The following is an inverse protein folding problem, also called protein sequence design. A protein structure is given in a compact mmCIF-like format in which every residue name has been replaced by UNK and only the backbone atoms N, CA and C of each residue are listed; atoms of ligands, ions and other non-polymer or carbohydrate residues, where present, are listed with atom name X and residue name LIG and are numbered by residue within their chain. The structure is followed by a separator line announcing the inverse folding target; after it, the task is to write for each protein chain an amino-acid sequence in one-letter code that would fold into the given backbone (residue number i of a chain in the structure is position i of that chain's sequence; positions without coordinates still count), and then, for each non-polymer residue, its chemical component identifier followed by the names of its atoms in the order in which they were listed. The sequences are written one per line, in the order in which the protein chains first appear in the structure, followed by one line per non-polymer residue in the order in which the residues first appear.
data_IF_646333485575
#
_entry.id   IF_646333485575
#
_cell.length_a   1.000
_cell.length_b   1.000
_cell.length_c   1.000
_cell.angle_alpha   90.00
_cell.angle_beta   90.00
_cell.angle_gamma   90.00
#
_symmetry.space_group_name_H-M   'P 1'
#
loop_
_entity.id
_entity.type
_entity.pdbx_description
1 polymer ?
#
# COMPACT_ATOMS: atom_id res chain seq x y z
N UNK A 1 -22.84 34.40 -44.51
CA UNK A 1 -22.68 34.49 -42.63
C UNK A 1 -24.56 35.32 -42.66
N UNK A 2 -24.81 34.69 -41.08
CA UNK A 2 -23.79 34.08 -39.88
C UNK A 2 -23.76 33.02 -39.19
N UNK A 3 -22.38 32.28 -39.22
CA UNK A 3 -22.32 31.23 -38.42
C UNK A 3 -22.56 32.45 -36.65
N UNK A 4 -23.55 31.25 -35.76
CA UNK A 4 -23.06 31.82 -34.39
C UNK A 4 -23.17 31.13 -33.52
N UNK A 5 -22.80 30.69 -32.36
CA UNK A 5 -22.45 29.41 -31.32
C UNK A 5 -22.80 29.59 -29.82
N UNK A 6 -22.20 28.63 -29.47
CA UNK A 6 -21.91 28.51 -28.11
C UNK A 6 -21.86 27.38 -27.52
N UNK A 7 -20.54 26.61 -27.29
CA UNK A 7 -19.71 26.79 -25.91
C UNK A 7 -20.33 26.52 -24.64
N UNK A 8 -19.75 25.39 -23.97
CA UNK A 8 -19.25 25.13 -22.45
C UNK A 8 -20.04 26.14 -21.79
N UNK A 9 -20.68 25.58 -20.27
CA UNK A 9 -20.87 25.29 -19.05
C UNK A 9 -21.26 24.60 -18.19
N UNK A 10 -20.55 23.75 -17.87
CA UNK A 10 -21.23 22.95 -16.49
C UNK A 10 -20.75 23.79 -15.32
N UNK A 11 -22.05 24.16 -14.35
CA UNK A 11 -21.89 25.12 -13.29
C UNK A 11 -21.21 25.15 -12.49
N UNK A 12 -20.08 25.97 -12.27
CA UNK A 12 -19.80 26.02 -10.74
C UNK A 12 -20.36 26.34 -9.40
N UNK A 13 -20.69 26.06 -8.77
CA UNK A 13 -21.53 26.37 -7.59
C UNK A 13 -20.51 26.99 -6.46
N UNK A 14 -20.68 28.71 -6.02
CA UNK A 14 -20.13 29.11 -5.47
C UNK A 14 -20.83 29.36 -4.43
N UNK A 15 -20.58 28.56 -2.90
CA UNK A 15 -21.28 28.70 -1.50
C UNK A 15 -20.02 29.42 -0.28
N UNK A 16 -20.33 30.43 -0.23
CA UNK A 16 -18.83 31.28 0.78
C UNK A 16 -20.29 31.42 2.03
N UNK A 17 -19.12 31.36 2.97
CA UNK A 17 -19.22 32.33 4.84
C UNK A 17 -19.98 31.20 5.68
N UNK A 18 -19.66 31.44 6.82
CA UNK A 18 -19.17 31.64 8.01
C UNK A 18 -18.70 31.10 8.99
N UNK A 19 -17.37 31.35 9.76
CA UNK A 19 -16.88 30.50 11.30
C UNK A 19 -17.68 31.25 12.26
N UNK A 20 -17.70 30.53 13.48
CA UNK A 20 -17.53 31.46 14.62
C UNK A 20 -16.00 30.41 15.69
N UNK A 21 -14.93 31.68 16.12
CA UNK A 21 -14.36 31.20 16.87
C UNK A 21 -14.06 30.96 18.32
N UNK A 22 -13.55 29.52 18.71
CA UNK A 22 -12.83 29.02 19.64
C UNK A 22 -13.65 29.33 21.26
N UNK A 23 -13.62 28.13 21.35
CA UNK A 23 -12.74 28.25 23.13
C UNK A 23 -12.33 26.61 23.38
N UNK A 24 -11.06 27.44 24.48
CA UNK A 24 -9.69 26.06 24.66
C UNK A 24 -10.20 25.43 25.89
N UNK A 25 -8.91 24.34 25.63
CA UNK A 25 -8.42 23.25 27.39
C UNK A 25 -9.26 22.57 27.07
N UNK A 26 -8.59 20.73 27.34
CA UNK A 26 -7.89 20.62 28.07
C UNK A 26 -6.24 19.69 27.76
N UNK A 27 -5.23 19.62 28.09
CA UNK A 27 -3.89 18.83 27.92
C UNK A 27 -4.04 17.39 28.86
N UNK A 28 -4.17 16.21 27.63
CA UNK A 28 -3.81 15.15 28.19
C UNK A 28 -2.56 14.56 27.44
N UNK A 29 -1.83 14.27 28.02
CA UNK A 29 -0.51 13.05 27.95
C UNK A 29 -1.13 11.86 27.82
N UNK A 30 0.42 11.25 26.87
CA UNK A 30 -0.29 9.80 26.28
C UNK A 30 -0.03 8.84 26.89
N UNK A 31 -1.42 7.82 26.27
CA UNK A 31 -1.53 5.85 26.90
C UNK A 31 -3.02 5.69 25.92
N UNK A 32 -2.32 4.48 25.05
CA UNK A 32 -1.63 3.33 25.60
C UNK A 32 -1.45 2.72 24.45
N UNK A 33 -0.14 2.23 23.65
CA UNK A 33 0.31 1.09 23.18
C UNK A 33 -1.18 0.48 22.69
N UNK A 34 -1.39 0.38 21.51
CA UNK A 34 -2.80 -1.00 20.74
C UNK A 34 -2.52 -1.97 21.34
N UNK A 35 -3.61 -2.36 21.41
CA UNK A 35 -3.68 -3.66 22.42
C UNK A 35 -3.00 -4.79 21.16
N UNK A 36 -1.79 -5.58 21.70
CA UNK A 36 -1.16 -6.83 20.81
C UNK A 36 -2.23 -7.83 20.68
N UNK A 37 -2.26 -7.72 19.06
CA UNK A 37 -2.92 -9.04 19.18
C UNK A 37 -3.57 -10.31 19.65
N UNK A 38 -4.18 -10.87 20.47
CA UNK A 38 -3.97 -11.97 21.29
C UNK A 38 -4.11 -13.08 20.12
N UNK A 39 -3.61 -14.36 20.23
CA UNK A 39 -3.39 -15.50 19.29
C UNK A 39 -4.94 -16.25 19.79
N UNK A 40 -5.70 -16.26 18.88
CA UNK A 40 -6.95 -16.36 19.13
C UNK A 40 -8.30 -15.45 17.91
N UNK A 41 -7.86 -14.47 17.53
CA UNK A 41 -8.77 -14.54 16.38
C UNK A 41 -8.86 -15.36 14.71
N UNK A 42 -10.32 -15.97 15.19
CA UNK A 42 -10.12 -17.60 14.71
C UNK A 42 -9.71 -16.65 13.21
N UNK A 43 -9.25 -17.52 12.02
CA UNK A 43 -8.80 -17.34 10.93
C UNK A 43 -10.08 -17.31 10.20
N UNK A 44 -11.09 -16.28 10.01
CA UNK A 44 -11.88 -16.00 9.78
C UNK A 44 -11.47 -15.69 8.30
N UNK A 45 -11.57 -16.70 7.02
CA UNK A 45 -11.81 -16.42 5.87
C UNK A 45 -11.88 -14.82 5.42
N UNK A 46 -10.80 -14.07 4.72
CA UNK A 46 -11.23 -13.04 4.61
C UNK A 46 -11.86 -13.52 2.95
N UNK A 47 -13.26 -12.33 2.31
CA UNK A 47 -13.67 -12.93 1.38
C UNK A 47 -12.88 -12.72 -0.05
N UNK A 48 -12.50 -13.58 -0.85
CA UNK A 48 -12.21 -13.25 -1.95
C UNK A 48 -13.00 -13.38 -3.16
N UNK A 49 -13.19 -12.99 -3.88
CA UNK A 49 -14.44 -12.51 -4.92
C UNK A 49 -13.61 -12.37 -6.72
N UNK A 50 -14.74 -12.71 -7.33
CA UNK A 50 -14.23 -13.11 -8.53
C UNK A 50 -15.02 -12.15 -9.88
N UNK A 51 -15.99 -11.38 -9.05
CA UNK A 51 -16.47 -9.87 -10.01
C UNK A 51 -17.01 -8.81 -8.33
N UNK A 52 -17.32 -8.27 -8.79
CA UNK A 52 -17.75 -6.77 -8.49
C UNK A 52 -19.07 -6.85 -7.61
N UNK A 53 -19.77 -6.33 -6.39
CA UNK A 53 -20.91 -6.53 -5.82
C UNK A 53 -20.84 -5.73 -4.55
N UNK A 54 -22.19 -5.24 -4.41
CA UNK A 54 -23.39 -4.26 -3.64
C UNK A 54 -22.35 -4.20 -2.09
N UNK A 55 -21.92 -4.80 -1.81
CA UNK A 55 -21.34 -5.14 -0.29
C UNK A 55 -19.67 -5.12 -0.56
N UNK A 56 -19.12 -4.66 -1.20
CA UNK A 56 -17.50 -5.34 -1.87
C UNK A 56 -16.93 -4.05 -1.81
N UNK A 57 -17.33 -2.75 -1.87
CA UNK A 57 -16.85 -1.45 -1.73
C UNK A 57 -15.86 -1.66 -0.78
N UNK A 58 -14.26 -0.82 -1.12
CA UNK A 58 -13.03 -0.87 -0.81
C UNK A 58 -12.57 -2.19 -0.70
N UNK A 59 -12.84 -3.14 -2.04
CA UNK A 59 -12.32 -4.36 -1.91
C UNK A 59 -11.14 -3.80 -3.36
N UNK A 60 -9.89 -4.48 -2.90
CA UNK A 60 -8.76 -4.60 -4.23
C UNK A 60 -8.71 -5.34 -4.67
N UNK A 61 -8.80 -5.15 -6.25
CA UNK A 61 -9.03 -6.38 -6.87
C UNK A 61 -7.89 -6.58 -7.75
N UNK A 62 -7.18 -7.42 -8.76
CA UNK A 62 -6.06 -7.59 -9.30
C UNK A 62 -6.36 -8.11 -10.74
N UNK A 63 -6.16 -7.67 -11.44
CA UNK A 63 -5.66 -8.08 -12.92
C UNK A 63 -4.29 -8.42 -13.41
N UNK A 64 -3.97 -8.55 -14.11
CA UNK A 64 -2.93 -8.94 -15.78
C UNK A 64 -3.20 -8.05 -16.27
N UNK A 65 -2.38 -7.17 -16.50
CA UNK A 65 -2.32 -6.40 -17.71
C UNK A 65 -1.36 -7.08 -19.03
N UNK A 66 -1.27 -7.21 -20.08
CA UNK A 66 -0.39 -7.43 -21.16
C UNK A 66 -0.78 -6.07 -21.79
N UNK A 67 1.14 -5.40 -21.99
CA UNK A 67 1.20 -4.28 -22.64
C UNK A 67 1.26 -4.54 -24.10
N UNK A 68 1.51 -3.40 -25.35
CA UNK A 68 1.64 -3.59 -25.85
C UNK A 68 2.91 -5.11 -27.24
N UNK A 69 3.71 -4.87 -25.93
CA UNK A 69 4.91 -5.40 -26.81
C UNK A 69 5.16 -6.74 -26.32
N UNK A 70 3.95 -7.23 -25.58
CA UNK A 70 3.72 -8.77 -24.60
C UNK A 70 3.88 -8.84 -23.18
N UNK A 71 4.40 -7.29 -22.57
CA UNK A 71 5.28 -7.45 -21.24
C UNK A 71 3.67 -7.88 -20.42
N UNK A 72 3.84 -8.84 -19.44
CA UNK A 72 2.54 -8.79 -18.33
C UNK A 72 3.45 -8.06 -17.09
N UNK A 73 2.18 -7.20 -16.32
CA UNK A 73 2.54 -6.65 -15.30
C UNK A 73 0.96 -6.88 -14.50
N UNK A 74 1.51 -7.38 -13.10
CA UNK A 74 0.11 -7.53 -12.28
C UNK A 74 -0.49 -5.88 -11.62
N UNK A 75 -1.43 -5.30 -12.02
CA UNK A 75 -2.13 -4.16 -11.85
C UNK A 75 -3.07 -4.37 -10.39
N UNK A 76 -3.34 -3.35 -9.47
CA UNK A 76 -4.62 -3.25 -8.58
C UNK A 76 -5.25 -2.65 -8.41
N UNK A 77 -6.53 -2.38 -8.22
CA UNK A 77 -7.27 -1.11 -8.00
C UNK A 77 -8.34 -1.56 -6.85
N UNK A 78 -9.10 -0.40 -6.54
CA UNK A 78 -10.26 -0.78 -5.68
C UNK A 78 -11.92 -0.19 -6.14
N UNK A 79 -12.62 -0.93 -5.70
CA UNK A 79 -14.03 -0.80 -6.05
C UNK A 79 -14.43 0.09 -5.28
N UNK A 80 -15.22 0.76 -6.04
CA UNK A 80 -15.89 2.29 -5.64
C UNK A 80 -17.43 1.51 -4.93
N UNK A 81 -18.51 2.30 -4.43
CA UNK A 81 -19.46 2.39 -3.31
C UNK A 81 -20.32 1.71 -5.10
N UNK A 82 -20.19 2.64 -6.35
CA UNK A 82 -20.82 2.13 -7.42
C UNK A 82 -20.52 1.13 -7.67
N UNK A 83 -19.64 0.54 -7.66
CA UNK A 83 -19.00 -0.72 -8.53
C UNK A 83 -17.97 -0.76 -9.32
N UNK A 84 -17.73 0.66 -9.24
CA UNK A 84 -16.85 1.45 -10.61
C UNK A 84 -15.19 0.71 -10.14
N UNK A 85 -14.33 0.83 -10.60
CA UNK A 85 -12.61 0.55 -10.03
C UNK A 85 -11.96 1.66 -10.06
N UNK A 86 -11.83 2.43 -8.71
CA UNK A 86 -10.11 3.55 -9.18
C UNK A 86 -9.25 2.80 -9.11
N UNK A 87 -8.19 3.06 -10.04
CA UNK A 87 -6.77 2.79 -10.33
C UNK A 87 -5.97 3.38 -10.94
N UNK A 88 -4.93 3.88 -11.15
CA UNK A 88 -3.90 3.94 -11.57
C UNK A 88 -3.57 3.27 -12.69
N UNK A 89 -3.65 3.84 -14.27
CA UNK A 89 -3.51 2.93 -15.15
C UNK A 89 -1.67 3.63 -15.96
N UNK A 90 -1.05 2.56 -17.14
CA UNK A 90 0.22 3.18 -17.61
C UNK A 90 -0.66 4.32 -18.68
N UNK A 91 -0.23 5.38 -18.92
CA UNK A 91 -0.22 6.28 -20.15
C UNK A 91 -1.80 6.94 -20.04
N UNK A 92 -2.53 6.37 -18.74
CA UNK A 92 -3.88 6.75 -18.27
C UNK A 92 -4.17 7.97 -17.26
N UNK A 93 -3.00 7.72 -16.27
CA UNK A 93 -2.77 7.96 -14.96
C UNK A 93 -4.12 7.52 -14.53
N UNK A 94 -4.32 8.53 -12.73
CA UNK A 94 -5.72 7.83 -12.03
C UNK A 94 -6.72 8.22 -12.52
N UNK A 95 -7.42 6.84 -12.48
CA UNK A 95 -9.01 7.15 -13.35
C UNK A 95 -10.08 6.55 -12.39
N UNK A 96 -11.13 6.36 -13.05
CA UNK A 96 -12.39 5.94 -12.15
C UNK A 96 -12.70 4.89 -13.32
N UNK A 97 -13.16 3.86 -13.73
CA UNK A 97 -13.67 3.59 -14.54
C UNK A 97 -14.90 2.51 -14.37
N UNK A 98 -15.20 1.84 -15.21
CA UNK A 98 -16.38 0.66 -15.11
C UNK A 98 -15.84 -0.48 -15.11
N UNK A 99 -16.27 -1.66 -13.96
CA UNK A 99 -15.04 -3.04 -13.59
C UNK A 99 -15.02 -3.79 -15.28
N UNK A 100 -13.88 -3.93 -15.39
CA UNK A 100 -13.30 -4.81 -16.69
C UNK A 100 -13.01 -6.27 -16.38
N UNK A 101 -14.04 -6.94 -16.25
CA UNK A 101 -13.30 -8.86 -15.82
C UNK A 101 -12.16 -9.09 -17.28
N UNK A 102 -12.32 -9.35 -18.15
CA UNK A 102 -11.46 -9.32 -19.40
C UNK A 102 -11.64 -8.35 -20.39
N UNK A 103 -10.51 -7.72 -21.23
CA UNK A 103 -10.80 -7.29 -22.42
C UNK A 103 -9.46 -6.44 -23.03
N UNK A 104 -9.63 -5.29 -23.30
CA UNK A 104 -8.64 -4.01 -23.73
C UNK A 104 -9.14 -2.75 -23.27
N UNK A 105 -7.94 -1.94 -23.23
CA UNK A 105 -7.88 -0.66 -22.33
C UNK A 105 -7.04 -0.20 -23.62
N UNK A 106 -7.41 0.69 -24.31
CA UNK A 106 -6.74 2.08 -25.22
C UNK A 106 -6.43 2.83 -24.25
N UNK A 107 -5.19 2.92 -24.19
CA UNK A 107 -4.10 4.08 -23.41
C UNK A 107 -3.66 4.92 -24.36
N UNK A 108 -4.10 6.21 -24.85
CA UNK A 108 -3.53 7.16 -26.23
C UNK A 108 -2.76 6.38 -27.13
N UNK A 109 -3.88 5.64 -27.75
CA UNK A 109 -3.55 4.81 -28.79
C UNK A 109 -2.47 3.35 -28.54
N UNK A 110 -2.03 2.99 -27.59
CA UNK A 110 -1.35 1.53 -26.99
C UNK A 110 -2.60 0.65 -26.60
N UNK A 111 -2.69 -0.28 -27.16
CA UNK A 111 -3.96 -1.07 -26.58
C UNK A 111 -2.93 -2.29 -25.70
N UNK A 112 -3.79 -1.98 -24.46
CA UNK A 112 -3.50 -2.87 -23.36
C UNK A 112 -4.56 -4.52 -23.18
N UNK A 113 -4.17 -5.73 -23.13
CA UNK A 113 -5.16 -6.32 -22.71
C UNK A 113 -5.17 -6.08 -21.21
N UNK A 114 -6.37 -6.99 -20.65
CA UNK A 114 -6.84 -6.48 -19.16
C UNK A 114 -7.19 -7.90 -18.94
N UNK A 115 -7.07 -8.95 -17.76
CA UNK A 115 -8.13 -10.07 -17.14
C UNK A 115 -7.60 -9.83 -15.70
N UNK A 116 -9.01 -9.65 -15.15
CA UNK A 116 -9.20 -10.01 -13.83
C UNK A 116 -9.19 -10.92 -13.29
N UNK A 117 -8.09 -11.27 -11.81
CA UNK A 117 -7.85 -12.22 -11.66
C UNK A 117 -8.63 -12.66 -10.10
N UNK A 118 -8.94 -11.88 -9.27
CA UNK A 118 -9.78 -11.94 -8.01
C UNK A 118 -9.45 -10.35 -7.31
N UNK A 119 -10.65 -10.30 -6.45
CA UNK A 119 -10.70 -9.19 -5.44
C UNK A 119 -10.31 -9.64 -3.69
N UNK A 120 -9.89 -8.90 -3.36
CA UNK A 120 -9.68 -9.48 -1.98
C UNK A 120 -10.02 -7.93 -1.11
N UNK A 121 -10.94 -8.28 -0.12
CA UNK A 121 -11.34 -7.50 0.96
C UNK A 121 -9.63 -6.93 2.13
N UNK A 122 -9.82 -6.08 2.01
CA UNK A 122 -8.39 -5.19 3.08
C UNK A 122 -8.29 -5.27 4.09
N UNK A 123 -9.14 -5.17 4.76
CA UNK A 123 -9.15 -5.09 6.49
C UNK A 123 -10.26 -6.64 6.90
N UNK A 124 -9.95 -6.70 8.17
CA UNK A 124 -10.44 -8.52 8.54
C UNK A 124 -11.99 -7.64 9.72
N UNK A 125 -11.11 -6.60 9.95
CA UNK A 125 -12.35 -5.83 10.89
C UNK A 125 -13.39 -4.87 10.01
N UNK A 126 -14.66 -4.98 10.72
CA UNK A 126 -15.41 -4.33 9.91
C UNK A 126 -15.67 -3.10 9.78
N UNK A 127 -15.17 -2.73 11.33
CA UNK A 127 -14.68 -1.29 11.79
C UNK A 127 -13.96 -0.39 11.02
N UNK A 128 -12.89 -1.61 10.22
CA UNK A 128 -11.83 -0.65 9.50
C UNK A 128 -12.09 -0.60 7.83
N UNK A 129 -13.10 -1.84 7.63
CA UNK A 129 -14.21 -1.59 6.25
C UNK A 129 -15.11 -0.32 6.01
N UNK A 130 -15.75 -0.59 7.31
CA UNK A 130 -16.71 0.84 7.63
C UNK A 130 -15.85 2.71 7.08
N UNK A 131 -15.21 2.46 7.99
CA UNK A 131 -14.28 3.59 7.99
C UNK A 131 -12.79 3.88 6.61
N UNK A 132 -12.66 2.80 6.03
CA UNK A 132 -12.30 2.67 4.33
C UNK A 132 -13.46 3.22 3.59
N UNK A 133 -14.70 2.98 3.72
CA UNK A 133 -15.93 3.03 2.89
C UNK A 133 -16.43 4.63 3.04
N UNK A 134 -16.67 4.97 4.43
CA UNK A 134 -16.86 6.27 4.37
C UNK A 134 -16.12 7.04 4.28
N UNK A 135 -14.60 6.73 4.10
CA UNK A 135 -14.00 8.04 3.33
C UNK A 135 -12.70 7.90 1.85
N UNK A 136 -13.34 6.64 0.90
CA UNK A 136 -13.09 6.46 0.03
C UNK A 136 -13.16 7.83 -0.76
N UNK A 137 -14.27 7.82 -1.49
CA UNK A 137 -14.24 9.07 -2.37
C UNK A 137 -13.62 10.27 -1.56
N UNK A 138 -13.67 10.74 -0.85
CA UNK A 138 -12.94 11.66 -0.54
C UNK A 138 -11.17 11.60 -0.58
N UNK A 139 -10.94 10.45 -0.25
CA UNK A 139 -8.84 9.84 -0.21
C UNK A 139 -8.60 9.87 -1.73
N UNK A 140 -9.85 9.31 -2.49
CA UNK A 140 -9.66 9.53 -3.90
C UNK A 140 -9.77 10.68 -5.10
N UNK A 141 -10.62 11.34 -4.24
CA UNK A 141 -11.10 13.02 -5.26
C UNK A 141 -9.55 13.67 -5.30
N UNK A 142 -8.83 13.72 -4.38
CA UNK A 142 -7.46 14.32 -4.63
C UNK A 142 -6.51 13.90 -5.87
N UNK A 143 -6.27 12.59 -6.09
CA UNK A 143 -5.89 12.05 -6.86
C UNK A 143 -6.48 12.18 -8.58
N UNK A 144 -7.77 12.11 -7.71
CA UNK A 144 -8.80 12.24 -9.78
C UNK A 144 -8.38 13.59 -10.44
N UNK A 145 -8.99 14.46 -9.04
CA UNK A 145 -9.22 16.05 -9.34
C UNK A 145 -7.92 16.43 -10.25
N UNK A 146 -6.74 15.96 -9.41
CA UNK A 146 -5.19 16.77 -9.73
C UNK A 146 -4.96 16.03 -11.54
N UNK A 147 -5.44 15.37 -11.62
CA UNK A 147 -5.38 14.56 -13.29
C UNK A 147 -3.75 13.31 -12.88
N UNK A 148 -3.72 12.54 -11.63
CA UNK A 148 -2.19 12.42 -11.41
C UNK A 148 -1.81 11.33 -12.47
N UNK A 149 -0.82 12.03 -12.86
CA UNK A 149 0.10 10.73 -13.85
C UNK A 149 0.42 9.57 -13.32
N UNK A 150 0.37 8.52 -14.20
CA UNK A 150 0.96 7.13 -13.76
C UNK A 150 2.96 7.25 -13.53
N UNK A 151 3.19 6.80 -12.80
CA UNK A 151 4.92 6.63 -12.84
C UNK A 151 5.58 5.73 -13.94
N UNK A 152 6.25 6.21 -14.23
CA UNK A 152 7.11 5.28 -14.92
C UNK A 152 8.75 5.70 -14.37
N UNK A 153 9.12 4.13 -14.91
CA UNK A 153 10.35 4.30 -14.19
C UNK A 153 11.22 4.73 -15.58
N UNK A 154 12.43 5.98 -14.75
CA UNK A 154 13.56 6.49 -15.91
C UNK A 154 12.61 7.65 -15.88
N UNK A 155 11.42 8.21 -15.82
CA UNK A 155 11.28 9.64 -16.00
C UNK A 155 11.70 10.53 -14.70
N UNK A 156 12.41 11.27 -14.72
CA UNK A 156 12.24 12.15 -13.72
C UNK A 156 11.45 13.14 -13.73
N UNK A 157 10.14 12.98 -13.05
CA UNK A 157 9.08 13.74 -12.58
C UNK A 157 9.16 15.17 -11.95
N UNK A 158 8.90 16.07 -12.13
CA UNK A 158 8.57 17.41 -11.56
C UNK A 158 7.49 17.25 -10.87
N UNK A 159 6.23 16.58 -11.34
CA UNK A 159 4.92 16.65 -10.86
C UNK A 159 5.07 15.22 -9.89
N UNK A 160 3.97 14.77 -9.27
CA UNK A 160 2.99 13.82 -8.02
C UNK A 160 2.96 12.83 -9.19
N UNK A 161 3.27 11.63 -9.45
CA UNK A 161 2.71 10.55 -10.05
C UNK A 161 1.98 9.14 -9.21
N UNK A 162 1.72 8.31 -9.38
CA UNK A 162 1.03 7.17 -9.07
C UNK A 162 1.16 6.23 -9.66
N UNK A 163 1.81 4.57 -8.88
CA UNK A 163 1.69 3.65 -10.08
C UNK A 163 0.43 3.08 -9.15
N UNK A 164 -0.10 2.37 -9.68
CA UNK A 164 -1.36 1.27 -9.26
C UNK A 164 -1.08 1.00 -7.90
N UNK A 165 -0.23 0.48 -7.14
CA UNK A 165 0.57 0.09 -6.14
C UNK A 165 0.25 1.54 -5.37
N UNK A 166 0.86 2.59 -5.30
CA UNK A 166 1.53 3.73 -4.26
C UNK A 166 -0.49 4.78 -4.47
N UNK A 167 -1.30 4.67 -5.64
CA UNK A 167 -2.69 4.69 -5.36
C UNK A 167 -3.54 4.24 -4.15
N UNK A 168 -3.34 2.43 -4.77
CA UNK A 168 -4.29 1.69 -3.46
C UNK A 168 -3.37 2.14 -2.46
N UNK A 169 -2.20 1.85 -2.17
CA UNK A 169 -1.44 2.25 -0.81
C UNK A 169 -1.77 3.40 0.35
N UNK A 170 -2.60 4.41 -0.53
CA UNK A 170 -2.52 6.01 -0.29
C UNK A 170 -3.81 6.01 -0.24
N UNK A 171 -4.98 4.94 -0.79
CA UNK A 171 -6.19 4.78 -0.10
C UNK A 171 -6.42 3.75 1.13
N UNK A 172 -5.43 3.13 1.29
CA UNK A 172 -6.06 1.80 2.28
C UNK A 172 -5.25 2.85 3.83
N UNK A 173 -3.61 3.23 3.74
CA UNK A 173 -3.15 3.53 4.69
C UNK A 173 -2.69 4.75 4.08
N UNK A 174 -3.51 6.12 4.35
CA UNK A 174 -3.26 7.34 4.20
C UNK A 174 -2.39 7.79 4.66
N UNK A 175 -1.03 8.28 3.93
CA UNK A 175 0.27 9.12 4.53
C UNK A 175 -0.06 10.28 4.89
N UNK A 176 1.22 11.24 5.62
CA UNK A 176 1.39 12.99 5.58
C UNK A 176 1.44 13.08 4.68
N UNK A 177 1.59 12.60 3.28
CA UNK A 177 2.44 13.01 2.53
C UNK A 177 2.12 11.68 1.14
N UNK A 178 1.72 12.67 0.18
CA UNK A 178 1.09 11.68 -1.14
C UNK A 178 1.91 11.00 -1.43
N UNK A 179 3.86 11.05 -1.15
CA UNK A 179 4.76 10.20 -1.62
C UNK A 179 4.68 8.77 -0.74
N UNK A 180 4.12 9.04 1.10
CA UNK A 180 4.92 8.19 1.83
C UNK A 180 3.19 7.38 2.58
N UNK A 181 2.52 6.26 2.48
CA UNK A 181 1.71 5.58 2.62
C UNK A 181 2.17 5.59 3.89
N UNK A 182 1.31 5.73 4.87
CA UNK A 182 1.20 5.42 6.41
C UNK A 182 0.55 3.73 6.63
N UNK A 183 1.98 3.17 6.34
CA UNK A 183 1.99 1.51 6.56
C UNK A 183 2.12 0.98 7.74
N UNK A 184 1.92 0.02 8.06
CA UNK A 184 1.75 -0.68 9.25
C UNK A 184 3.58 -0.67 9.54
N UNK A 185 3.66 -0.93 10.62
CA UNK A 185 5.06 -1.41 10.76
C UNK A 185 5.47 -2.85 10.30
N UNK A 186 4.64 -4.17 10.46
CA UNK A 186 4.48 -5.65 10.32
C UNK A 186 4.16 -5.70 8.71
N UNK A 187 4.23 -4.34 7.80
CA UNK A 187 3.80 -4.25 6.18
C UNK A 187 4.96 -5.31 5.90
N UNK A 188 4.66 -6.64 4.96
CA UNK A 188 5.88 -7.17 4.16
C UNK A 188 6.36 -6.74 3.49
N UNK A 189 7.58 -6.90 3.07
CA UNK A 189 8.43 -6.30 1.95
C UNK A 189 9.83 -7.26 1.28
N UNK A 190 8.52 -8.59 0.85
CA UNK A 190 9.64 -9.57 -0.13
C UNK A 190 10.57 -8.99 -1.42
N UNK A 191 10.12 -7.87 -1.70
CA UNK A 191 10.42 -7.64 -3.33
C UNK A 191 11.70 -6.51 -3.03
N UNK A 192 12.24 -6.26 -1.68
CA UNK A 192 13.17 -5.49 -1.51
C UNK A 192 12.89 -4.24 -0.36
N UNK A 193 13.56 -3.62 -0.16
CA UNK A 193 13.50 -2.39 1.03
C UNK A 193 13.00 -1.16 0.22
N UNK A 194 13.13 -1.04 -0.83
CA UNK A 194 12.74 0.67 -1.37
C UNK A 194 11.70 0.63 -2.21
N UNK A 195 10.66 -0.69 -2.66
CA UNK A 195 9.30 -0.34 -2.93
C UNK A 195 8.39 -1.27 -2.24
N UNK A 196 7.20 -0.89 -2.56
CA UNK A 196 6.17 -1.80 -2.02
C UNK A 196 5.60 -2.49 -3.29
N UNK A 197 5.93 -3.50 -3.53
CA UNK A 197 4.77 -4.78 -4.61
C UNK A 197 3.55 -4.88 -4.30
N UNK A 198 2.76 -5.23 -5.68
CA UNK A 198 1.84 -6.24 -5.16
C UNK A 198 1.72 -7.30 -4.91
N UNK A 199 2.69 -8.03 -4.92
CA UNK A 199 2.65 -9.40 -3.83
C UNK A 199 3.23 -8.90 -2.52
N UNK A 200 3.57 -7.73 -2.38
CA UNK A 200 3.50 -7.20 -0.73
C UNK A 200 1.88 -7.25 -0.17
N UNK A 201 1.22 -6.30 -0.70
CA UNK A 201 0.05 -5.83 -0.76
C UNK A 201 -0.72 -7.26 -0.26
N UNK A 202 -0.41 -8.30 -1.28
CA UNK A 202 -1.31 -9.48 -1.27
C UNK A 202 -0.70 -10.54 -0.10
N UNK A 203 0.48 -10.50 0.50
CA UNK A 203 0.80 -11.22 1.50
C UNK A 203 0.42 -10.39 2.92
N UNK A 204 0.54 -8.94 2.36
CA UNK A 204 -0.68 -7.78 3.82
C UNK A 204 -1.80 -8.84 4.13
N UNK A 205 -2.34 -8.91 2.59
CA UNK A 205 -3.87 -8.79 3.07
C UNK A 205 -4.16 -10.31 3.18
N UNK A 206 -3.66 -11.22 2.93
CA UNK A 206 -4.15 -12.65 3.29
C UNK A 206 -3.47 -12.59 4.71
N UNK A 207 -2.62 -12.15 5.51
CA UNK A 207 -2.30 -12.58 6.43
C UNK A 207 -1.14 -13.30 6.80
N UNK A 208 -0.57 -13.81 5.45
CA UNK A 208 0.21 -14.97 5.21
C UNK A 208 1.98 -14.86 6.05
N UNK A 209 1.58 -13.53 6.28
CA UNK A 209 3.76 -12.95 6.50
C UNK A 209 3.14 -13.00 8.44
N UNK A 210 1.87 -13.27 9.18
CA UNK A 210 2.05 -13.05 10.34
C UNK A 210 2.14 -14.40 10.85
N UNK A 211 2.27 -15.64 10.25
CA UNK A 211 2.10 -16.81 10.39
C UNK A 211 4.01 -17.51 10.82
N UNK A 212 3.78 -18.39 11.54
CA UNK A 212 5.03 -18.74 11.80
C UNK A 212 5.72 -19.72 11.12
N UNK A 213 4.87 -20.35 10.49
CA UNK A 213 5.71 -22.02 9.74
C UNK A 213 4.62 -21.84 8.24
N UNK A 214 5.27 -23.02 7.44
CA UNK A 214 4.99 -23.35 6.36
C UNK A 214 3.67 -24.09 6.16
N UNK A 215 3.20 -24.90 7.74
CA UNK A 215 2.37 -25.84 7.36
C UNK A 215 1.14 -25.04 8.19
N UNK A 216 1.07 -23.81 9.02
CA UNK A 216 -0.22 -22.46 9.39
C UNK A 216 -0.50 -21.79 7.88
N UNK A 217 0.52 -21.36 7.41
CA UNK A 217 0.38 -20.81 6.03
C UNK A 217 -0.43 -21.65 4.85
N UNK A 218 0.13 -22.89 4.74
CA UNK A 218 -0.48 -23.99 3.76
C UNK A 218 -2.49 -23.74 4.47
N UNK A 219 -2.70 -24.10 5.63
CA UNK A 219 -4.36 -24.22 6.28
C UNK A 219 -4.28 -23.11 5.88
N UNK A 220 -3.80 -22.01 6.05
CA UNK A 220 -4.44 -20.23 5.76
C UNK A 220 -4.81 -20.16 3.87
N UNK A 221 -3.55 -20.61 3.20
CA UNK A 221 -4.22 -20.71 1.95
C UNK A 221 -5.34 -21.64 1.36
N UNK A 222 -5.42 -23.11 2.07
CA UNK A 222 -6.68 -23.68 1.81
C UNK A 222 -7.51 -23.00 2.63
N UNK A 223 -8.32 -22.39 3.40
CA UNK A 223 -9.29 -21.96 4.37
C UNK A 223 -9.68 -20.24 3.22
N UNK A 224 -8.77 -19.86 2.77
CA UNK A 224 -9.34 -18.16 1.95
C UNK A 224 -9.43 -19.26 0.81
N UNK A 225 -9.65 -19.83 0.09
CA UNK A 225 -9.83 -20.78 -1.30
C UNK A 225 -9.75 -19.48 -2.68
N UNK A 226 -10.84 -19.43 -2.81
CA UNK A 226 -10.49 -18.54 -4.46
C UNK A 226 -9.96 -19.23 -5.66
N UNK A 227 -9.63 -18.83 -6.79
CA UNK A 227 -9.23 -19.40 -7.85
C UNK A 227 -8.00 -20.04 -8.29
N UNK A 228 -7.75 -20.82 -8.85
CA UNK A 228 -6.55 -21.66 -8.86
C UNK A 228 -5.15 -20.63 -9.12
N UNK A 229 -5.06 -19.35 -9.88
CA UNK A 229 -4.05 -18.45 -9.68
C UNK A 229 -3.98 -17.67 -8.82
N UNK A 230 -5.02 -17.39 -7.77
CA UNK A 230 -4.48 -17.21 -6.19
C UNK A 230 -4.18 -18.18 -5.33
N UNK A 231 -4.37 -19.66 -5.57
CA UNK A 231 -3.60 -20.45 -4.78
C UNK A 231 -2.03 -20.94 -4.93
N UNK A 232 -2.26 -21.12 -6.08
CA UNK A 232 -0.56 -21.24 -6.68
C UNK A 232 0.14 -19.90 -6.73
N UNK A 233 -0.46 -18.65 -6.52
CA UNK A 233 0.48 -17.31 -6.20
C UNK A 233 0.82 -17.41 -5.01
N UNK A 234 -0.38 -17.46 -3.80
CA UNK A 234 -0.35 -17.67 -2.35
C UNK A 234 0.92 -18.53 -2.01
N UNK A 235 0.98 -19.75 -2.80
CA UNK A 235 1.85 -21.40 -2.77
C UNK A 235 3.34 -21.13 -2.85
N UNK A 236 3.48 -20.17 -3.74
CA UNK A 236 4.68 -19.47 -4.29
C UNK A 236 5.55 -18.46 -3.13
N UNK A 237 4.42 -17.80 -2.77
CA UNK A 237 5.12 -16.63 -1.94
C UNK A 237 5.11 -16.80 -0.38
N UNK A 238 4.48 -17.88 -0.45
CA UNK A 238 4.59 -18.44 1.06
C UNK A 238 5.82 -19.59 1.19
N UNK A 239 6.41 -19.84 -0.34
CA UNK A 239 7.49 -20.75 0.07
C UNK A 239 8.75 -19.40 -0.05
N UNK A 240 8.61 -18.59 -0.54
CA UNK A 240 9.74 -17.46 -0.92
C UNK A 240 9.84 -16.75 0.79
N UNK A 241 9.08 -16.51 1.54
CA UNK A 241 8.96 -16.24 3.07
C UNK A 241 9.54 -17.02 3.79
N UNK A 242 9.21 -17.97 3.40
CA UNK A 242 10.19 -19.40 4.58
C UNK A 242 11.96 -19.30 4.04
N UNK A 243 12.46 -18.99 2.77
CA UNK A 243 13.37 -18.92 2.38
C UNK A 243 14.18 -17.83 3.04
N UNK A 244 13.31 -16.43 2.85
CA UNK A 244 14.07 -15.12 3.59
C UNK A 244 14.00 -14.79 5.00
N UNK A 245 13.17 -16.09 6.12
CA UNK A 245 13.56 -16.38 7.49
C UNK A 245 14.54 -17.40 7.38
N UNK A 246 15.10 -18.16 6.79
CA UNK A 246 16.43 -18.64 6.95
C UNK A 246 17.67 -17.89 7.47
N UNK A 247 18.23 -18.04 8.83
CA UNK A 247 19.56 -17.27 8.88
C UNK A 247 20.44 -17.60 7.58
N UNK A 248 21.14 -16.72 7.61
CA UNK A 248 21.96 -17.14 6.32
C UNK A 248 23.25 -17.85 6.87
N UNK A 249 23.88 -18.62 6.46
CA UNK A 249 25.07 -19.54 6.51
C UNK A 249 26.12 -18.49 6.90
N UNK A 250 26.44 -17.60 6.02
CA UNK A 250 27.23 -16.75 6.35
C UNK A 250 27.00 -16.01 7.84
N UNK A 251 26.17 -15.96 8.66
CA UNK A 251 25.96 -14.73 9.83
C UNK A 251 26.78 -15.34 10.83
N UNK A 252 26.94 -17.31 10.50
CA UNK A 252 27.22 -17.94 12.00
C UNK A 252 28.72 -17.92 11.88
N UNK A 253 29.39 -17.46 11.05
CA UNK A 253 31.06 -17.49 10.54
C UNK A 253 31.98 -16.40 10.96
N UNK A 254 31.33 -15.72 11.78
CA UNK A 254 32.37 -14.39 12.90
C UNK A 254 32.88 -14.90 13.80
N UNK A 255 34.03 -15.45 14.08
CA UNK A 255 34.70 -15.95 15.51
C UNK A 255 34.90 -14.96 16.17
N UNK A 256 34.83 -15.20 17.44
CA UNK A 256 34.75 -13.96 18.34
C UNK A 256 35.76 -13.02 18.72
N UNK A 257 36.05 -11.68 18.14
CA UNK A 257 36.50 -10.99 18.12
C UNK A 257 36.90 -10.78 19.99
N UNK A 258 38.18 -11.27 19.87
CA UNK A 258 38.89 -11.00 21.25
C UNK A 258 38.83 -9.21 21.72
N UNK A 259 38.02 -8.83 22.38
CA UNK A 259 38.19 -7.63 22.76
C UNK A 259 39.17 -6.77 23.16
N UNK A 260 40.31 -6.26 22.74
CA UNK A 260 41.33 -5.53 23.18
C UNK A 260 41.09 -4.55 23.85
N UNK A 261 41.16 -4.14 25.06
CA UNK A 261 41.12 -3.54 26.23
C UNK A 261 42.52 -2.30 25.97
N UNK A 262 41.64 -1.17 24.93
CA UNK A 262 42.97 0.01 24.56
C UNK A 262 42.67 0.63 26.14
N UNK A 263 43.82 1.03 27.22
CA UNK A 263 43.57 1.50 28.08
C UNK A 263 44.06 2.85 27.81
N UNK A 264 43.13 3.74 28.73
CA UNK A 264 42.44 5.61 28.61
C UNK A 264 44.63 6.10 29.17
N UNK A 265 45.01 6.90 28.44
CA UNK A 265 46.17 7.51 28.82
C UNK A 265 45.68 8.22 30.30
N UNK A 266 46.40 8.36 31.12
CA UNK A 266 46.23 9.39 32.34
C UNK A 266 46.44 11.18 32.28
N UNK A 267 45.82 11.55 32.86
CA UNK A 267 46.03 13.06 32.80
C UNK A 267 46.75 13.54 33.62
N UNK A 268 47.68 14.72 32.85
CA UNK A 268 48.67 15.36 33.45
C UNK A 268 48.24 16.21 35.03
N UNK A 269 49.05 15.91 36.01
CA UNK A 269 49.36 16.77 37.21
C UNK A 269 49.26 17.94 36.97
N UNK A 270 48.70 18.65 38.00
CA UNK A 270 49.31 20.18 37.82
C UNK A 270 50.19 20.48 39.07
N UNK A 271 50.86 21.41 38.46
CA UNK A 271 52.17 21.84 39.27
C UNK A 271 51.99 22.90 40.06
N UNK A 272 51.58 22.73 41.42
CA UNK A 272 52.12 23.89 42.50
C UNK A 272 53.15 24.92 42.59
N UNK A 273 52.94 26.11 42.08
CA UNK A 273 53.63 27.10 42.58
C UNK A 273 53.48 27.68 44.13
N UNK A 274 54.52 27.77 44.54
CA UNK A 274 54.81 28.34 45.78
C UNK A 274 56.21 28.62 45.76
N UNK A 275 56.50 30.31 46.55
CA UNK A 275 57.08 30.99 45.90
C UNK A 275 58.76 31.25 46.77
N UNK A 276 58.93 32.58 46.08
CA UNK A 276 60.09 33.03 46.87
C UNK A 276 61.43 33.20 47.81
N UNK A 277 62.60 33.07 47.11
CA UNK A 277 63.73 33.42 47.84
C UNK A 277 64.76 34.18 47.22
#
# INVERSE_FOLDING_TARGET
MPLSPSAFALPRSTVAVTTPAMSASTRAKPRAAAPRALPGETLRALPVVTAPGADQAGYVHYWVITAPDGEEEIQVGIELPDGRIAWAFPELGVQVVDFIADGQVDARGRLFRVQHLYGLRPFADEGAMRGLRAHLRQRLAFWVDDETAYCFSGRREREICLSCMGLVMQLLFPGKTPAHPAVPQDFPRIGGELHYTTEDLLLYMTRLHELPDGRARRQRITVLGGPPALQEELARLSAQLADDRKPSVADTAKPPQKRRISARPPAPKPLVRRPAG
#
